data_IF_457167118528
#
_entry.id   IF_457167118528
#
_cell.length_a   1.000
_cell.length_b   1.000
_cell.length_c   1.000
_cell.angle_alpha   90.00
_cell.angle_beta   90.00
_cell.angle_gamma   90.00
#
_symmetry.space_group_name_H-M   'P 1'
#
loop_
_entity.id
_entity.type
_entity.pdbx_description
1 polymer ?
#
# COMPACT_ATOMS: atom_id res chain seq x y z
N UNK A 1 5.72 6.80 21.16
CA UNK A 1 5.91 7.48 19.72
C UNK A 1 7.31 6.77 19.40
N UNK A 2 8.61 6.96 20.21
CA UNK A 2 10.12 6.81 20.16
C UNK A 2 10.33 5.05 19.39
N UNK A 3 9.41 4.04 19.54
CA UNK A 3 9.67 2.63 19.02
C UNK A 3 8.66 1.88 18.39
N UNK A 4 7.62 3.39 17.69
CA UNK A 4 6.77 2.49 16.58
C UNK A 4 6.48 3.60 15.73
N UNK A 5 6.83 4.21 14.82
CA UNK A 5 6.32 5.06 14.06
C UNK A 5 4.89 4.57 13.48
N UNK A 6 4.78 3.43 12.90
CA UNK A 6 3.56 3.19 12.43
C UNK A 6 2.23 2.89 13.28
N UNK A 7 2.16 2.85 14.20
CA UNK A 7 1.37 3.42 15.33
C UNK A 7 -0.13 4.11 15.29
N UNK A 8 -0.98 4.28 14.88
CA UNK A 8 -2.09 4.96 14.98
C UNK A 8 -2.69 5.43 16.16
N UNK A 9 -2.87 6.56 16.56
CA UNK A 9 -3.17 6.98 17.82
C UNK A 9 -4.42 7.57 17.93
N UNK A 10 -5.80 6.72 18.25
CA UNK A 10 -7.30 7.37 18.55
C UNK A 10 -7.30 7.85 19.83
N UNK A 11 -7.55 9.45 19.98
CA UNK A 11 -7.95 9.62 21.15
C UNK A 11 -9.20 9.93 21.31
N UNK A 12 -9.63 9.52 22.88
CA UNK A 12 -11.02 9.63 23.13
C UNK A 12 -10.92 10.42 24.21
N UNK A 13 -12.15 11.73 24.08
CA UNK A 13 -11.79 13.06 24.82
C UNK A 13 -13.27 13.39 25.14
N UNK A 14 -14.02 13.42 26.38
CA UNK A 14 -14.93 14.44 26.74
C UNK A 14 -14.36 16.01 26.63
N UNK A 15 -13.34 16.06 26.51
CA UNK A 15 -13.34 17.92 26.55
C UNK A 15 -12.96 18.69 25.81
N UNK A 16 -13.45 19.03 24.93
CA UNK A 16 -13.36 19.42 23.06
C UNK A 16 -11.79 20.15 23.63
N UNK A 17 -11.72 21.26 24.57
CA UNK A 17 -10.53 22.09 24.42
C UNK A 17 -9.09 21.28 24.71
N UNK A 18 -9.04 19.76 24.50
CA UNK A 18 -7.95 18.79 25.03
C UNK A 18 -7.34 18.81 23.20
N UNK A 19 -8.48 18.99 22.08
CA UNK A 19 -8.10 19.10 20.49
C UNK A 19 -6.72 19.51 20.70
N UNK A 20 -6.02 20.74 21.18
CA UNK A 20 -4.92 21.07 20.90
C UNK A 20 -3.74 19.82 21.58
N UNK A 21 -4.29 19.51 22.97
CA UNK A 21 -3.03 18.13 22.94
C UNK A 21 -2.99 16.98 22.51
N UNK A 22 -4.04 16.54 21.70
CA UNK A 22 -4.12 15.71 20.40
C UNK A 22 -2.88 16.22 19.43
N UNK A 23 -2.73 17.36 18.92
CA UNK A 23 -1.75 17.96 18.21
C UNK A 23 -0.42 17.40 18.45
N UNK A 24 -0.30 17.82 19.63
CA UNK A 24 1.03 17.28 20.27
C UNK A 24 1.79 16.01 20.54
N UNK A 25 0.40 15.23 20.30
CA UNK A 25 1.03 13.54 20.60
C UNK A 25 0.62 13.04 18.77
N UNK A 26 0.57 13.76 17.66
CA UNK A 26 0.40 13.64 16.67
C UNK A 26 -0.96 12.26 16.66
N UNK A 27 -2.24 12.69 17.08
CA UNK A 27 -3.54 11.91 16.99
C UNK A 27 -3.81 11.15 15.33
N UNK A 28 -4.00 10.52 15.53
CA UNK A 28 -4.56 10.41 13.94
C UNK A 28 -5.86 10.72 13.64
N UNK A 29 -6.84 10.35 14.46
CA UNK A 29 -8.06 10.62 14.90
C UNK A 29 -8.61 10.95 16.45
N UNK A 30 -9.80 11.71 16.38
CA UNK A 30 -10.81 11.94 17.66
C UNK A 30 -11.91 11.41 17.89
N UNK A 31 -12.49 10.70 18.97
CA UNK A 31 -13.52 10.07 18.90
C UNK A 31 -14.11 10.76 20.55
N UNK A 32 -15.34 11.13 20.07
CA UNK A 32 -16.19 12.09 21.85
C UNK A 32 -16.16 10.90 22.48
N UNK A 33 -16.52 11.70 23.66
CA UNK A 33 -17.41 11.35 24.80
C UNK A 33 -18.89 11.66 25.19
N UNK A 34 -19.57 10.94 25.92
CA UNK A 34 -20.18 9.43 25.58
C UNK A 34 -19.56 9.03 23.72
N UNK A 35 -19.61 7.77 23.85
CA UNK A 35 -19.17 6.72 22.92
C UNK A 35 -20.34 7.05 21.84
N UNK A 36 -20.38 7.11 20.58
CA UNK A 36 -21.21 6.94 18.96
C UNK A 36 -20.40 5.94 18.40
N UNK A 37 -21.25 4.33 18.58
CA UNK A 37 -20.29 3.66 17.97
C UNK A 37 -20.13 4.02 16.28
N UNK A 38 -20.99 4.44 15.73
CA UNK A 38 -20.35 5.12 14.28
C UNK A 38 -19.06 5.71 14.28
N UNK A 39 -19.07 6.61 15.28
CA UNK A 39 -17.86 7.46 15.73
C UNK A 39 -16.41 6.94 15.40
N UNK A 40 -16.53 5.44 16.31
CA UNK A 40 -16.07 4.62 16.65
C UNK A 40 -15.44 3.66 15.25
N UNK A 41 -16.13 3.55 14.87
CA UNK A 41 -16.01 2.25 13.45
C UNK A 41 -15.43 3.26 12.60
N UNK A 42 -15.83 4.90 11.70
CA UNK A 42 -14.85 5.43 11.07
C UNK A 42 -13.39 5.61 11.08
N UNK A 43 -13.25 5.70 12.90
CA UNK A 43 -12.28 6.16 13.36
C UNK A 43 -11.07 4.93 13.01
N UNK A 44 -11.58 3.35 13.71
CA UNK A 44 -10.74 2.31 13.22
C UNK A 44 -10.64 2.04 11.94
N UNK A 45 -12.16 2.18 10.83
CA UNK A 45 -11.88 1.79 9.69
C UNK A 45 -10.78 2.83 8.72
N UNK A 46 -11.12 4.30 9.24
CA UNK A 46 -9.29 5.05 8.55
C UNK A 46 -8.23 4.67 9.43
N UNK A 47 -8.13 4.52 10.40
CA UNK A 47 -6.47 3.82 10.90
C UNK A 47 -6.51 2.67 10.21
N UNK A 48 -7.12 1.39 10.05
CA UNK A 48 -6.57 0.02 9.14
C UNK A 48 -7.18 0.55 7.85
N UNK A 49 -6.99 1.38 6.99
CA UNK A 49 -6.66 1.87 5.69
C UNK A 49 -5.52 2.48 5.63
N UNK A 50 -4.80 2.96 6.82
CA UNK A 50 -3.73 3.58 6.49
C UNK A 50 -2.61 2.30 6.85
N UNK A 51 -3.01 0.92 7.16
CA UNK A 51 -2.19 0.32 7.55
C UNK A 51 -1.90 -1.01 6.45
N UNK A 52 -2.74 -0.67 5.49
CA UNK A 52 -2.32 -1.64 4.18
C UNK A 52 -0.69 -1.62 3.32
N UNK A 53 -0.77 -2.77 3.43
CA UNK A 53 0.70 -3.32 2.87
C UNK A 53 1.80 -3.63 3.97
N UNK A 54 1.78 -3.14 5.05
CA UNK A 54 2.74 -3.46 6.39
C UNK A 54 3.33 -5.38 6.62
N UNK A 55 2.42 -5.86 6.30
CA UNK A 55 2.90 -6.96 5.86
C UNK A 55 4.62 -7.42 5.48
N UNK A 56 5.45 -8.31 5.90
CA UNK A 56 6.81 -8.09 5.28
C UNK A 56 6.71 -9.18 4.42
N UNK A 57 7.37 -8.97 3.33
CA UNK A 57 7.73 -9.92 2.21
C UNK A 57 9.12 -9.83 2.07
N UNK A 58 9.96 -11.21 2.11
CA UNK A 58 11.67 -11.48 1.92
C UNK A 58 11.99 -11.27 0.61
N UNK A 59 12.65 -10.43 0.20
CA UNK A 59 13.90 -10.45 -1.19
C UNK A 59 15.32 -10.51 -0.67
N UNK A 60 15.98 -10.64 -1.89
CA UNK A 60 17.88 -10.81 -1.73
C UNK A 60 18.16 -9.56 -2.53
N UNK A 61 18.86 -9.05 -2.13
CA UNK A 61 19.86 -8.41 -2.87
C UNK A 61 21.72 -8.43 -2.58
N UNK A 62 22.19 -8.93 -3.32
CA UNK A 62 23.48 -9.89 -3.13
C UNK A 62 23.94 -10.84 -2.72
N UNK A 63 23.01 -11.61 -2.66
CA UNK A 63 22.51 -12.64 -1.29
C UNK A 63 22.92 -12.51 -0.44
N UNK A 64 22.26 -11.37 0.22
CA UNK A 64 21.87 -10.66 1.66
C UNK A 64 20.15 -10.65 1.91
N UNK A 65 19.66 -11.40 2.67
CA UNK A 65 17.94 -11.29 3.18
C UNK A 65 17.59 -10.32 3.67
N UNK A 66 16.70 -9.69 3.07
CA UNK A 66 15.68 -8.19 3.38
C UNK A 66 14.07 -8.47 3.80
N UNK A 67 13.77 -8.04 4.78
CA UNK A 67 12.12 -7.95 4.84
C UNK A 67 11.46 -6.59 4.97
N UNK A 68 11.02 -6.27 3.48
CA UNK A 68 10.38 -5.67 2.91
C UNK A 68 9.02 -4.98 3.48
N UNK A 69 8.36 -4.35 3.69
CA UNK A 69 6.79 -4.37 4.17
C UNK A 69 6.46 -4.55 2.51
N UNK A 70 5.41 -4.80 2.12
CA UNK A 70 4.82 -5.18 0.89
C UNK A 70 4.61 -3.64 0.35
N UNK A 71 3.91 -2.34 0.72
CA UNK A 71 3.89 -0.81 0.50
C UNK A 71 5.11 -0.38 -0.09
N UNK A 72 6.39 -0.73 -0.05
CA UNK A 72 7.32 -0.65 -0.35
C UNK A 72 7.82 -0.54 -1.47
N UNK A 73 6.98 -2.09 -1.87
CA UNK A 73 7.53 -2.44 -3.34
C UNK A 73 6.58 -1.78 -4.57
N UNK A 74 7.45 -1.24 -5.22
CA UNK A 74 7.17 -0.31 -6.18
C UNK A 74 5.96 -1.04 -7.32
N UNK A 75 7.25 -2.21 -8.01
CA UNK A 75 7.10 -2.94 -9.23
C UNK A 75 7.60 -4.53 -8.75
N UNK A 76 6.59 -5.44 -10.04
CA UNK A 76 7.32 -6.78 -9.82
C UNK A 76 7.34 -6.87 -11.01
N UNK A 77 8.50 -7.41 -11.82
CA UNK A 77 8.87 -7.70 -13.11
C UNK A 77 9.12 -9.75 -12.84
N UNK A 78 8.60 -10.33 -13.53
CA UNK A 78 8.74 -12.04 -13.56
C UNK A 78 9.56 -12.16 -15.06
N UNK A 79 10.74 -13.09 -14.36
CA UNK A 79 11.58 -13.88 -15.23
C UNK A 79 10.75 -15.12 -15.11
N UNK A 80 11.84 -16.18 -16.07
CA UNK A 80 11.51 -17.50 -16.15
C UNK A 80 11.25 -18.23 -15.24
N UNK A 81 12.53 -18.33 -14.10
CA UNK A 81 12.52 -18.67 -12.75
C UNK A 81 12.86 -17.68 -11.12
N UNK A 82 12.40 -16.54 -11.69
CA UNK A 82 12.54 -15.30 -10.75
C UNK A 82 11.42 -14.39 -10.67
N UNK A 83 11.44 -13.36 -9.83
CA UNK A 83 11.11 -12.14 -9.75
C UNK A 83 12.24 -11.54 -9.34
N UNK A 84 12.23 -9.74 -9.57
CA UNK A 84 12.77 -9.10 -9.54
C UNK A 84 11.35 -7.48 -8.42
N UNK A 85 11.89 -7.41 -8.13
CA UNK A 85 11.18 -6.01 -7.04
C UNK A 85 11.72 -4.86 -7.24
N UNK A 86 11.29 -4.11 -7.74
CA UNK A 86 12.10 -2.52 -7.41
C UNK A 86 11.14 -2.05 -6.18
N UNK A 87 11.67 -1.62 -5.56
CA UNK A 87 11.77 -1.14 -3.91
C UNK A 87 12.85 0.29 -3.84
N UNK A 88 12.17 1.45 -4.00
CA UNK A 88 12.69 2.70 -4.05
C UNK A 88 13.71 2.80 -5.54
N UNK A 89 15.02 2.98 -5.45
CA UNK A 89 15.50 2.63 -6.45
C UNK A 89 16.81 1.06 -6.39
N UNK A 90 16.21 0.30 -5.24
CA UNK A 90 17.04 -0.95 -5.49
C UNK A 90 16.02 -2.30 -6.03
N UNK A 91 16.83 -2.85 -6.91
CA UNK A 91 15.94 -4.44 -7.39
C UNK A 91 16.51 -5.27 -6.75
N UNK A 92 15.41 -6.10 -6.33
CA UNK A 92 15.87 -7.25 -4.97
C UNK A 92 15.12 -8.33 -5.67
N UNK A 93 15.51 -9.58 -5.46
CA UNK A 93 15.65 -10.39 -6.21
C UNK A 93 14.51 -11.84 -4.99
N UNK A 94 13.55 -12.20 -5.38
CA UNK A 94 13.06 -13.86 -5.22
C UNK A 94 13.64 -15.22 -6.13
N UNK A 95 13.44 -15.89 -5.76
CA UNK A 95 13.64 -17.08 -6.60
C UNK A 95 12.20 -18.27 -6.30
N UNK A 96 11.34 -17.48 -7.05
CA UNK A 96 10.09 -17.83 -7.18
C UNK A 96 9.17 -17.12 -8.22
N UNK A 97 8.02 -18.18 -8.83
CA UNK A 97 7.64 -18.46 -9.82
C UNK A 97 6.19 -16.47 -9.47
N UNK A 98 6.46 -16.21 -10.55
CA UNK A 98 5.30 -14.32 -10.37
C UNK A 98 3.88 -15.41 -9.78
N UNK A 99 3.52 -16.55 -10.47
CA UNK A 99 2.30 -17.20 -9.95
C UNK A 99 2.00 -17.67 -8.12
N UNK A 100 3.30 -18.12 -7.83
CA UNK A 100 3.34 -17.95 -6.17
C UNK A 100 3.71 -16.86 -5.52
N UNK A 101 4.32 -15.99 -6.24
CA UNK A 101 4.53 -14.80 -5.45
C UNK A 101 3.06 -14.10 -5.40
N UNK A 102 2.46 -14.04 -6.43
CA UNK A 102 0.77 -13.54 -6.03
C UNK A 102 -0.24 -14.30 -5.58
N UNK A 103 -0.05 -15.06 -4.67
CA UNK A 103 -0.26 -16.21 -4.00
C UNK A 103 -0.09 -15.14 -2.33
N UNK A 104 0.75 -14.39 -2.37
CA UNK A 104 1.92 -14.53 -0.99
C UNK A 104 1.24 -12.83 -0.59
N UNK A 105 1.55 -11.93 -2.07
CA UNK A 105 1.35 -10.68 -2.14
C UNK A 105 -0.42 -10.11 -1.52
N UNK A 106 -0.33 -8.90 -1.00
CA UNK A 106 -1.95 -8.16 -0.84
C UNK A 106 -2.62 -7.89 -1.56
N UNK A 107 -3.57 -8.85 -2.07
CA UNK A 107 -4.33 -8.24 -3.76
C UNK A 107 -4.89 -7.17 -3.36
N UNK A 108 -4.87 -6.58 -2.69
CA UNK A 108 -5.81 -5.24 -2.40
C UNK A 108 -4.80 -4.24 -3.06
N UNK A 109 -3.41 -4.68 -2.69
CA UNK A 109 -2.30 -3.55 -3.26
C UNK A 109 -1.93 -3.85 -4.43
N UNK A 110 -1.55 -5.18 -5.05
CA UNK A 110 -0.96 -5.45 -6.36
C UNK A 110 -1.95 -5.75 -7.19
N UNK A 111 -1.65 -5.30 -8.78
CA UNK A 111 -2.55 -5.68 -9.70
C UNK A 111 -1.14 -5.78 -11.00
N UNK A 112 -1.84 -7.43 -11.51
CA UNK A 112 -0.94 -7.95 -12.45
C UNK A 112 -1.53 -7.12 -13.91
N UNK A 113 -0.44 -5.87 -14.78
CA UNK A 113 -0.68 -5.58 -15.73
C UNK A 113 -0.62 -5.74 -17.11
N UNK A 114 -0.02 -7.26 -17.02
CA UNK A 114 0.54 -8.35 -17.97
C UNK A 114 1.50 -9.66 -17.28
N UNK A 115 1.91 -10.20 -18.25
CA UNK A 115 1.93 -11.43 -18.17
C UNK A 115 3.84 -11.51 -17.75
N UNK A 116 4.49 -10.24 -17.42
CA UNK A 116 5.84 -9.92 -16.17
C UNK A 116 5.44 -8.81 -15.62
N UNK A 117 4.52 -8.27 -15.59
CA UNK A 117 4.48 -6.74 -14.52
C UNK A 117 3.24 -7.20 -13.37
N UNK A 118 3.96 -6.80 -12.28
CA UNK A 118 2.75 -6.89 -11.38
C UNK A 118 3.35 -5.04 -10.62
N UNK A 119 2.09 -4.55 -10.73
CA UNK A 119 2.56 -3.12 -9.55
C UNK A 119 1.24 -3.13 -8.52
N UNK A 120 2.07 -2.19 -7.55
CA UNK A 120 1.64 -1.55 -6.56
C UNK A 120 0.35 -0.83 -6.28
N UNK A 121 -0.63 -0.41 -6.58
CA UNK A 121 -1.58 0.58 -6.69
C UNK A 121 -1.06 1.94 -5.49
N UNK A 122 -0.38 1.85 -4.75
CA UNK A 122 0.12 3.07 -3.86
C UNK A 122 0.93 3.59 -4.68
N UNK A 123 1.80 3.44 -4.97
CA UNK A 123 2.84 3.75 -6.72
C UNK A 123 2.85 4.17 -7.83
N UNK A 124 1.26 4.33 -8.27
CA UNK A 124 0.79 4.23 -9.28
C UNK A 124 0.78 6.33 -9.54
N UNK A 125 0.99 6.64 -9.85
CA UNK A 125 1.28 8.11 -9.68
C UNK A 125 0.07 8.60 -10.91
N UNK A 126 -0.12 8.28 -11.73
CA UNK A 126 -1.37 8.02 -13.09
C UNK A 126 -1.49 7.39 -13.90
N UNK A 127 -2.97 7.15 -14.19
CA UNK A 127 -3.45 6.12 -15.04
C UNK A 127 -4.48 6.53 -16.27
N UNK A 128 -3.50 6.39 -17.70
CA UNK A 128 -4.52 7.31 -18.84
C UNK A 128 -4.05 6.80 -20.43
N UNK A 129 -5.16 6.26 -20.78
CA UNK A 129 -5.14 5.54 -22.23
C UNK A 129 -4.66 4.28 -21.99
N UNK A 130 -4.32 3.53 -20.95
CA UNK A 130 -4.07 2.07 -20.60
C UNK A 130 -2.46 2.41 -20.20
N UNK A 131 -1.52 3.13 -20.22
CA UNK A 131 -0.64 3.92 -19.78
C UNK A 131 -0.57 4.12 -17.75
N UNK A 132 0.01 3.64 -17.21
CA UNK A 132 0.63 4.06 -15.98
C UNK A 132 2.19 4.71 -15.86
N UNK A 133 2.21 5.27 -14.77
CA UNK A 133 3.54 5.92 -14.15
C UNK A 133 3.58 5.54 -13.16
N UNK A 134 4.88 5.01 -12.55
CA UNK A 134 5.25 4.17 -11.17
C UNK A 134 6.74 4.90 -11.07
N UNK A 135 6.81 5.45 -10.10
CA UNK A 135 8.35 6.85 -9.96
C UNK A 135 8.33 7.59 -11.15
N UNK A 136 9.15 7.37 -12.10
CA UNK A 136 9.92 8.04 -13.33
C UNK A 136 9.39 7.15 -14.64
N UNK A 137 9.11 5.85 -14.19
CA UNK A 137 8.69 5.11 -15.73
C UNK A 137 7.43 4.76 -15.72
N UNK A 138 7.46 4.83 -17.70
CA UNK A 138 5.84 4.06 -17.72
C UNK A 138 5.77 2.69 -18.00
N UNK A 139 4.84 2.31 -17.75
CA UNK A 139 4.40 0.64 -17.84
C UNK A 139 3.03 1.17 -18.77
N UNK A 140 2.69 0.18 -19.51
CA UNK A 140 1.88 -0.17 -20.48
C UNK A 140 0.80 -1.75 -19.47
N UNK A 141 -0.61 -1.07 -19.25
CA UNK A 141 -1.65 -2.34 -19.24
C UNK A 141 -2.35 -2.93 -20.20
N UNK A 142 -1.85 -4.41 -20.42
CA UNK A 142 -2.35 -5.14 -21.61
C UNK A 142 -3.75 -4.99 -21.81
N UNK A 143 -4.36 -4.79 -23.51
CA UNK A 143 -5.30 -4.31 -23.48
C UNK A 143 -6.67 -5.38 -23.08
N UNK A 144 -6.04 -6.60 -22.80
CA UNK A 144 -6.76 -7.36 -22.18
C UNK A 144 -7.59 -7.35 -20.41
N UNK A 145 -6.48 -6.29 -20.57
CA UNK A 145 -6.33 -5.88 -18.07
C UNK A 145 -6.87 -4.86 -18.83
N UNK A 146 -7.60 -3.88 -19.34
CA UNK A 146 -7.15 -1.90 -18.99
C UNK A 146 -8.44 -1.82 -18.46
N UNK A 147 -9.82 -2.30 -19.02
CA UNK A 147 -11.26 -2.03 -18.75
C UNK A 147 -11.09 -2.50 -16.89
N UNK A 148 -10.98 -3.60 -16.62
CA UNK A 148 -10.46 -4.18 -15.46
C UNK A 148 -9.55 -3.78 -14.02
N UNK A 149 -8.16 -3.07 -14.82
CA UNK A 149 -7.38 -2.17 -14.18
C UNK A 149 -8.19 -1.05 -13.87
N UNK A 150 -9.09 -0.22 -14.70
CA UNK A 150 -9.33 0.78 -14.54
C UNK A 150 -10.52 0.95 -13.68
N UNK A 151 -11.19 0.03 -13.29
CA UNK A 151 -12.41 -0.14 -12.26
C UNK A 151 -11.29 -0.55 -11.02
N UNK A 152 -10.22 -1.41 -10.72
CA UNK A 152 -9.90 -1.41 -9.62
C UNK A 152 -8.91 -0.77 -8.89
N UNK A 153 -8.09 0.58 -10.04
CA UNK A 153 -7.62 1.25 -9.76
C UNK A 153 -8.20 2.95 -9.11
N UNK A 154 -9.62 2.92 -9.47
CA UNK A 154 -10.81 4.19 -9.15
C UNK A 154 -10.93 3.47 -7.82
N UNK A 155 -11.35 2.04 -7.75
CA UNK A 155 -12.12 1.77 -6.61
C UNK A 155 -10.89 1.75 -5.46
N UNK A 156 -9.39 1.73 -5.62
CA UNK A 156 -8.28 1.96 -4.97
C UNK A 156 -8.24 3.10 -4.30
N UNK A 157 -7.97 4.22 -5.87
CA UNK A 157 -7.80 5.67 -5.30
C UNK A 157 -9.18 6.81 -4.27
N UNK A 158 -10.49 5.51 -4.71
CA UNK A 158 -11.34 6.37 -3.59
C UNK A 158 -11.53 5.51 -2.22
N UNK A 159 -10.36 4.55 -1.96
CA UNK A 159 -10.68 4.16 -0.56
C UNK A 159 -9.14 4.27 0.02
N UNK A 160 -7.94 4.06 -0.75
CA UNK A 160 -6.61 4.24 -0.51
C UNK A 160 -5.90 5.66 -0.85
N UNK A 161 -6.83 7.06 -1.27
CA UNK A 161 -6.03 7.55 -2.36
C UNK A 161 -5.53 8.52 -1.42
N UNK A 162 -5.56 8.91 -0.47
CA UNK A 162 -5.17 9.32 1.11
C UNK A 162 -3.98 9.11 1.49
N UNK A 163 -3.18 7.65 1.08
CA UNK A 163 -2.63 7.22 1.94
C UNK A 163 -0.96 7.05 1.07
N UNK A 164 -1.16 7.85 -0.42
CA UNK A 164 -0.37 8.13 -1.23
C UNK A 164 0.86 9.00 -1.04
#
# INVERSE_FOLDING_TARGET
>A
RKKNTDCKIIMATSKIERFKEAFKIAAFRFVSKPFFEEEIIDALFDALQTMIGLEPIEFYEKRISYEIPQREVCIVIAYDSFVEALVGKRRMRKDISLKRLMEILDSRLFYQIDRRYVVNLLHVSSYQNGEIIVGEEKFIVSRRRRKEFEKVYREFDVTYGGVK
#
